data_IF_865444435822
#
_entry.id   IF_865444435822
#
_cell.length_a   1.000
_cell.length_b   1.000
_cell.length_c   1.000
_cell.angle_alpha   90.00
_cell.angle_beta   90.00
_cell.angle_gamma   90.00
#
_symmetry.space_group_name_H-M   'P 1'
#
loop_
_entity.id
_entity.type
_entity.pdbx_description
1 polymer ?
#
# COMPACT_ATOMS: atom_id res chain seq x y z
N UNK A 1 -19.16 74.22 4.57
CA UNK A 1 -20.46 73.18 4.80
C UNK A 1 -20.72 73.33 2.79
N UNK A 2 -19.95 72.59 1.87
CA UNK A 2 -20.04 71.09 2.22
C UNK A 2 -19.47 70.81 0.97
N UNK A 3 -18.30 70.33 0.73
CA UNK A 3 -17.87 69.58 -0.25
C UNK A 3 -17.09 68.33 -0.56
N UNK A 4 -16.82 68.33 0.70
CA UNK A 4 -16.09 67.13 1.16
C UNK A 4 -16.44 65.43 1.16
N UNK A 5 -17.44 64.90 0.64
CA UNK A 5 -17.82 63.79 1.16
C UNK A 5 -17.87 62.92 -0.32
N UNK A 6 -18.66 63.62 -1.27
CA UNK A 6 -18.97 62.51 -2.53
C UNK A 6 -18.17 62.12 -3.82
N UNK A 7 -16.93 61.75 -3.05
CA UNK A 7 -16.13 61.02 -4.69
C UNK A 7 -15.39 60.02 -3.90
N UNK A 8 -16.19 58.87 -2.95
CA UNK A 8 -15.05 58.04 -2.81
C UNK A 8 -16.08 57.04 -3.28
N UNK A 9 -16.40 56.96 -4.84
CA UNK A 9 -16.90 55.67 -5.51
C UNK A 9 -16.20 55.48 -6.14
N UNK A 10 -14.71 54.95 -6.05
CA UNK A 10 -13.37 54.10 -6.16
C UNK A 10 -14.00 52.62 -6.08
N UNK A 11 -14.78 52.19 -7.16
CA UNK A 11 -15.15 50.39 -7.09
C UNK A 11 -13.75 50.31 -6.32
N UNK A 12 -13.47 49.68 -5.96
CA UNK A 12 -12.35 48.72 -5.65
C UNK A 12 -12.02 47.59 -6.42
N UNK A 13 -10.91 47.80 -6.81
CA UNK A 13 -10.47 48.00 -8.38
C UNK A 13 -9.94 46.11 -8.02
N UNK A 14 -11.10 45.08 -8.50
CA UNK A 14 -10.64 44.04 -7.93
C UNK A 14 -9.49 43.55 -8.93
N UNK A 15 -8.50 43.39 -8.28
CA UNK A 15 -6.85 43.31 -8.64
C UNK A 15 -7.43 41.62 -9.00
N UNK A 16 -7.25 41.58 -10.51
CA UNK A 16 -7.36 40.68 -11.12
C UNK A 16 -6.49 39.57 -10.68
N UNK A 17 -6.99 38.34 -10.04
CA UNK A 17 -6.32 37.13 -9.51
C UNK A 17 -5.51 36.48 -10.81
N UNK A 18 -3.99 35.92 -10.64
CA UNK A 18 -3.34 35.77 -11.56
C UNK A 18 -4.02 33.88 -12.28
N UNK A 19 -4.58 33.91 -13.12
CA UNK A 19 -5.24 32.56 -13.37
C UNK A 19 -4.06 31.48 -13.39
N UNK A 20 -4.23 30.72 -12.58
CA UNK A 20 -3.55 29.70 -13.00
C UNK A 20 -3.88 28.89 -13.80
N UNK A 21 -2.94 28.46 -15.06
CA UNK A 21 -3.14 27.43 -15.81
C UNK A 21 -3.75 25.94 -15.73
N UNK A 22 -4.71 26.27 -16.36
CA UNK A 22 -5.51 24.46 -16.18
C UNK A 22 -4.31 23.26 -16.06
N UNK A 23 -3.45 22.94 -15.59
CA UNK A 23 -3.19 21.40 -15.67
C UNK A 23 -3.76 20.12 -16.09
N UNK A 24 -4.14 19.96 -17.19
CA UNK A 24 -4.54 19.06 -17.82
C UNK A 24 -3.81 17.47 -18.30
N UNK A 25 -2.53 18.22 -18.31
CA UNK A 25 -1.61 17.26 -18.60
C UNK A 25 -1.45 15.46 -17.95
N UNK A 26 -2.05 15.92 -16.81
CA UNK A 26 -1.94 14.76 -15.81
C UNK A 26 -3.48 13.83 -16.57
N UNK A 27 -4.33 14.64 -16.28
CA UNK A 27 -5.62 13.57 -17.25
C UNK A 27 -5.74 13.14 -18.71
N UNK A 28 -4.70 13.94 -19.50
CA UNK A 28 -4.97 13.60 -20.38
C UNK A 28 -3.84 12.28 -20.79
N UNK A 29 -2.38 12.11 -19.86
CA UNK A 29 -1.72 11.19 -19.80
C UNK A 29 -2.05 9.97 -19.52
N UNK A 30 -3.03 9.63 -18.49
CA UNK A 30 -3.56 8.59 -18.28
C UNK A 30 -3.73 7.61 -19.37
N UNK A 31 -5.44 8.25 -20.24
CA UNK A 31 -5.85 7.90 -21.35
C UNK A 31 -4.48 7.75 -22.70
N UNK A 32 -4.02 8.67 -22.96
CA UNK A 32 -2.99 8.01 -23.71
C UNK A 32 -1.83 7.14 -23.61
N UNK A 33 -1.44 6.93 -22.30
CA UNK A 33 -0.44 6.11 -22.13
C UNK A 33 -1.13 4.77 -22.22
N UNK A 34 -3.05 4.38 -21.86
CA UNK A 34 -3.49 3.40 -21.62
C UNK A 34 -3.65 2.72 -23.48
N UNK A 35 -4.07 3.78 -24.84
CA UNK A 35 -4.25 3.74 -26.13
C UNK A 35 -2.60 3.05 -26.60
N UNK A 36 -1.87 3.81 -25.67
CA UNK A 36 -0.90 3.33 -26.16
C UNK A 36 -0.10 1.96 -25.64
N UNK A 37 -0.68 1.30 -25.31
CA UNK A 37 -0.01 0.02 -24.59
C UNK A 37 -1.31 -0.80 -25.87
N UNK A 38 -2.24 -0.67 -26.22
CA UNK A 38 -3.17 -0.88 -27.41
C UNK A 38 -2.31 -1.86 -27.92
N UNK A 39 -1.27 -1.47 -28.75
CA UNK A 39 -0.80 -1.47 -30.08
C UNK A 39 0.53 -2.84 -29.61
N UNK A 40 1.00 -2.38 -28.16
CA UNK A 40 1.65 -3.42 -27.45
C UNK A 40 1.53 -4.42 -26.98
N UNK A 41 0.31 -5.13 -27.14
CA UNK A 41 -0.47 -5.79 -25.80
C UNK A 41 -1.13 -7.37 -27.07
N UNK A 42 -1.47 -6.41 -28.35
CA UNK A 42 -1.46 -7.42 -29.25
C UNK A 42 -2.73 -7.80 -29.64
N UNK A 43 -3.79 -8.22 -27.74
CA UNK A 43 -5.22 -8.74 -28.22
C UNK A 43 -5.60 -7.32 -27.28
N UNK A 44 -6.81 -7.69 -28.04
CA UNK A 44 -7.90 -6.53 -26.88
C UNK A 44 -8.35 -6.96 -26.33
N UNK A 45 -8.61 -8.09 -25.36
CA UNK A 45 -9.04 -8.77 -24.16
C UNK A 45 -8.11 -8.61 -23.47
N UNK A 46 -6.86 -8.78 -23.68
CA UNK A 46 -5.69 -8.79 -22.36
C UNK A 46 -5.37 -7.68 -21.86
N UNK A 47 -5.52 -6.58 -23.07
CA UNK A 47 -5.89 -5.09 -23.13
C UNK A 47 -6.79 -4.86 -21.94
N UNK A 48 -7.75 -4.57 -22.32
CA UNK A 48 -9.36 -4.69 -21.39
C UNK A 48 -8.57 -4.70 -19.92
N UNK A 49 -8.63 -6.65 -19.83
CA UNK A 49 -7.99 -7.30 -18.36
C UNK A 49 -7.13 -6.63 -17.78
N UNK A 50 -5.82 -6.08 -18.25
CA UNK A 50 -4.45 -5.23 -17.64
C UNK A 50 -4.65 -3.96 -17.26
N UNK A 51 -5.98 -3.18 -17.77
CA UNK A 51 -6.31 -1.89 -17.33
C UNK A 51 -6.80 -1.95 -16.76
N UNK A 52 -8.13 -2.83 -16.95
CA UNK A 52 -9.02 -3.00 -15.26
C UNK A 52 -7.93 -3.20 -14.05
N UNK A 53 -7.32 -3.93 -13.91
CA UNK A 53 -6.77 -4.95 -12.92
C UNK A 53 -6.14 -3.83 -12.43
N UNK A 54 -5.15 -2.77 -13.57
CA UNK A 54 -3.94 -1.48 -13.15
C UNK A 54 -5.27 -0.68 -12.29
N UNK A 55 -5.88 -0.34 -13.03
CA UNK A 55 -7.26 0.65 -12.20
C UNK A 55 -7.62 0.08 -11.03
N UNK A 56 -7.98 -0.87 -11.03
CA UNK A 56 -8.41 -1.94 -9.32
C UNK A 56 -7.42 -1.75 -8.53
N UNK A 57 -6.40 -1.84 -8.59
CA UNK A 57 -4.79 -1.89 -7.77
C UNK A 57 -4.84 -0.67 -7.61
N UNK A 58 -5.09 0.56 -8.52
CA UNK A 58 -5.01 1.78 -8.42
C UNK A 58 -5.60 2.52 -7.51
N UNK A 59 -7.15 2.03 -7.70
CA UNK A 59 -8.25 2.44 -7.02
C UNK A 59 -7.99 2.02 -5.21
N UNK A 60 -7.58 0.70 -5.11
CA UNK A 60 -7.13 0.69 -3.79
C UNK A 60 -5.86 1.39 -2.91
N UNK A 61 -4.79 1.19 -4.10
CA UNK A 61 -3.66 1.91 -3.30
C UNK A 61 -4.21 3.80 -3.18
N UNK A 62 -5.16 4.31 -3.97
CA UNK A 62 -5.55 5.35 -4.13
C UNK A 62 -6.39 5.76 -2.29
N UNK A 63 -7.42 4.62 -2.15
CA UNK A 63 -8.39 4.37 -1.25
C UNK A 63 -7.71 4.53 0.21
N UNK A 64 -6.51 3.63 0.37
CA UNK A 64 -5.32 3.43 1.33
C UNK A 64 -4.66 4.69 1.23
N UNK A 65 -4.00 5.60 0.33
CA UNK A 65 -3.01 6.91 0.30
C UNK A 65 -3.70 7.84 1.08
N UNK A 66 -5.61 7.57 0.83
CA UNK A 66 -6.14 8.94 1.18
C UNK A 66 -6.54 8.53 2.53
N UNK A 67 -7.01 7.50 3.17
CA UNK A 67 -7.56 7.18 4.12
C UNK A 67 -6.16 7.60 5.25
N UNK A 68 -4.97 7.35 4.90
CA UNK A 68 -3.47 7.43 5.09
C UNK A 68 -2.96 9.04 5.92
N UNK A 69 -3.58 9.88 4.51
CA UNK A 69 -3.92 11.28 4.76
C UNK A 69 -4.89 11.66 5.61
N UNK A 70 -5.92 11.07 5.60
CA UNK A 70 -6.67 11.80 6.56
C UNK A 70 -6.99 11.49 7.88
N UNK A 71 -6.27 9.97 8.02
CA UNK A 71 -5.98 9.66 10.22
C UNK A 71 -4.45 10.74 10.33
N UNK A 72 -3.40 11.36 9.44
CA UNK A 72 -2.65 12.06 9.70
C UNK A 72 -3.17 13.48 9.81
N UNK A 73 -4.54 14.22 9.28
CA UNK A 73 -5.02 15.25 9.20
C UNK A 73 -5.85 15.55 10.79
N UNK A 74 -6.47 14.19 11.40
CA UNK A 74 -7.20 14.43 12.42
C UNK A 74 -6.63 13.72 13.81
N UNK A 75 -6.15 12.53 13.54
CA UNK A 75 -5.16 11.92 14.75
C UNK A 75 -3.94 11.96 15.02
N UNK A 76 -2.85 12.49 14.73
CA UNK A 76 -1.68 12.93 14.58
C UNK A 76 -0.46 11.37 15.18
N UNK A 77 -1.51 10.67 14.74
CA UNK A 77 -0.84 8.75 15.25
C UNK A 77 -0.70 8.06 13.87
N UNK A 78 0.62 8.02 13.60
CA UNK A 78 0.46 6.63 12.78
C UNK A 78 0.77 4.93 13.27
N UNK A 79 -0.03 4.19 13.07
CA UNK A 79 -0.19 3.00 13.74
C UNK A 79 0.94 1.96 12.10
N UNK A 80 2.26 2.19 11.57
CA UNK A 80 2.52 1.68 10.52
C UNK A 80 1.98 -0.37 10.75
N UNK A 81 1.78 -0.60 12.28
CA UNK A 81 1.78 -1.90 12.66
C UNK A 81 0.88 -2.93 11.71
N UNK A 82 -0.28 -2.30 10.49
CA UNK A 82 -0.65 -3.22 9.83
C UNK A 82 -0.26 -3.81 8.75
N UNK A 83 1.31 -3.43 9.00
CA UNK A 83 1.75 -4.35 8.23
C UNK A 83 2.51 -5.68 8.38
N UNK A 84 2.91 -5.49 10.31
CA UNK A 84 3.67 -6.81 10.50
C UNK A 84 2.46 -7.88 10.96
N UNK A 85 0.73 -7.16 11.27
CA UNK A 85 -0.38 -7.93 11.34
C UNK A 85 -0.93 -8.76 10.04
N UNK A 86 -0.25 -7.74 8.98
CA UNK A 86 -0.92 -8.50 7.23
C UNK A 86 0.46 -9.64 7.21
N UNK A 87 1.25 -9.13 7.67
CA UNK A 87 2.39 -10.32 6.95
C UNK A 87 2.66 -11.50 8.06
N UNK A 88 1.90 -11.26 9.24
CA UNK A 88 1.71 -12.79 10.32
C UNK A 88 0.60 -13.17 9.71
N UNK A 89 -0.70 -12.69 9.02
CA UNK A 89 -1.78 -13.06 8.96
C UNK A 89 -1.68 -13.86 7.72
N UNK A 90 -0.60 -13.49 6.58
CA UNK A 90 0.27 -14.14 5.42
C UNK A 90 0.66 -15.52 5.46
N UNK A 91 1.40 -14.94 6.52
CA UNK A 91 2.59 -16.72 7.24
C UNK A 91 1.27 -17.82 7.87
N UNK A 92 0.42 -17.16 8.36
CA UNK A 92 -0.74 -18.44 9.30
C UNK A 92 -1.21 -19.10 8.23
N UNK A 93 -1.97 -18.00 6.76
CA UNK A 93 -2.24 -18.51 5.99
C UNK A 93 -1.76 -19.94 5.05
N UNK A 94 -0.54 -18.80 4.80
CA UNK A 94 0.29 -20.42 4.36
C UNK A 94 0.53 -21.47 4.86
N UNK A 95 0.87 -21.39 6.59
CA UNK A 95 0.82 -22.54 7.22
C UNK A 95 -0.17 -23.74 6.92
N UNK A 96 -1.61 -22.95 7.14
CA UNK A 96 -2.71 -23.85 7.32
C UNK A 96 -2.92 -24.02 6.04
N UNK A 97 -2.66 -23.46 4.78
CA UNK A 97 -2.92 -24.15 3.48
C UNK A 97 -1.94 -24.92 2.43
N UNK A 98 -0.54 -24.99 3.15
CA UNK A 98 0.06 -25.89 2.62
C UNK A 98 -0.01 -27.31 2.87
N UNK A 99 -0.69 -27.69 4.39
CA UNK A 99 -1.04 -29.15 4.21
C UNK A 99 -2.14 -29.40 3.60
N UNK A 100 -2.84 -28.61 2.90
CA UNK A 100 -4.43 -28.53 2.46
C UNK A 100 -4.26 -28.75 0.65
N UNK A 101 -2.93 -28.57 0.50
CA UNK A 101 -2.67 -28.38 -0.83
C UNK A 101 -3.49 -29.30 -1.93
N UNK A 102 -3.43 -30.38 -1.51
CA UNK A 102 -4.01 -31.52 -2.56
C UNK A 102 -5.57 -31.51 -2.35
N UNK A 103 -6.18 -30.86 -1.46
CA UNK A 103 -7.72 -30.05 -1.28
C UNK A 103 -7.59 -28.90 -2.74
N UNK A 104 -6.71 -28.22 -3.26
CA UNK A 104 -6.94 -27.12 -3.93
C UNK A 104 -6.72 -27.33 -5.02
N UNK A 105 -5.79 -28.67 -5.06
CA UNK A 105 -5.87 -29.24 -7.37
C UNK A 105 -7.30 -30.02 -7.13
N UNK A 106 -7.96 -30.17 -6.23
CA UNK A 106 -9.19 -30.78 -6.65
C UNK A 106 -10.51 -30.13 -7.31
N UNK A 107 -10.75 -30.56 -8.82
CA UNK A 107 -11.53 -29.97 -9.50
C UNK A 107 -13.55 -29.10 -9.12
N UNK A 108 -13.23 -29.46 -7.77
CA UNK A 108 -14.74 -28.99 -7.44
C UNK A 108 -14.24 -27.18 -6.50
N UNK A 109 -14.68 -26.40 -7.15
CA UNK A 109 -14.85 -25.24 -7.00
C UNK A 109 -15.12 -24.87 -5.00
N UNK A 110 -15.96 -25.83 -4.81
CA UNK A 110 -16.26 -25.44 -3.45
C UNK A 110 -15.35 -25.86 -2.30
N UNK A 111 -14.76 -26.81 -2.88
CA UNK A 111 -13.23 -27.39 -1.81
C UNK A 111 -12.68 -26.27 -1.69
N UNK A 112 -12.00 -25.72 -2.90
CA UNK A 112 -11.22 -24.78 -2.76
C UNK A 112 -11.72 -23.54 -2.10
N UNK A 113 -12.90 -22.91 -2.44
CA UNK A 113 -13.43 -22.45 -1.29
C UNK A 113 -13.10 -22.42 -0.01
N UNK A 114 -14.04 -23.15 0.30
CA UNK A 114 -13.96 -23.70 1.90
C UNK A 114 -12.71 -24.05 2.36
N UNK A 115 -11.60 -24.39 1.50
CA UNK A 115 -10.18 -24.78 2.03
C UNK A 115 -9.65 -23.20 2.15
N UNK A 116 -10.04 -22.33 1.28
CA UNK A 116 -9.43 -20.25 1.18
C UNK A 116 -10.50 -20.38 2.62
N UNK A 117 -11.67 -20.25 2.52
CA UNK A 117 -12.16 -19.58 3.57
C UNK A 117 -11.59 -20.33 5.29
N UNK A 118 -11.18 -21.31 5.25
CA UNK A 118 -10.84 -21.83 6.63
C UNK A 118 -9.39 -20.91 7.15
N UNK A 119 -8.75 -20.83 6.19
CA UNK A 119 -7.10 -20.03 5.80
C UNK A 119 -6.98 -18.81 5.81
N UNK A 120 -8.68 -18.51 5.46
CA UNK A 120 -8.64 -17.25 6.23
C UNK A 120 -9.55 -16.55 7.71
N UNK A 121 -9.97 -17.19 7.74
CA UNK A 121 -10.59 -17.53 9.23
C UNK A 121 -9.67 -18.16 10.17
N UNK A 122 -8.96 -18.69 10.13
CA UNK A 122 -7.89 -19.09 11.17
C UNK A 122 -6.84 -18.08 11.28
N UNK A 123 -6.14 -17.11 9.55
CA UNK A 123 -5.55 -16.58 10.08
C UNK A 123 -5.73 -14.80 10.66
N UNK A 124 -7.13 -14.66 10.56
CA UNK A 124 -8.06 -13.81 11.20
C UNK A 124 -7.75 -13.84 12.33
N UNK A 125 -8.26 -15.37 12.91
CA UNK A 125 -8.18 -15.46 14.50
C UNK A 125 -6.86 -15.26 15.24
N UNK A 126 -5.36 -16.32 14.02
CA UNK A 126 -4.55 -16.08 15.00
C UNK A 126 -3.77 -14.62 14.78
N UNK A 127 -3.93 -13.69 13.85
CA UNK A 127 -3.57 -11.98 13.58
C UNK A 127 -4.42 -11.52 14.91
N UNK A 128 -5.37 -11.48 14.64
CA UNK A 128 -6.40 -11.02 16.05
C UNK A 128 -5.99 -11.80 17.30
N UNK A 129 -5.56 -12.66 17.67
CA UNK A 129 -4.74 -12.96 19.22
C UNK A 129 -3.78 -12.50 19.42
N UNK A 130 -3.02 -12.35 18.57
CA UNK A 130 -1.32 -11.88 18.20
C UNK A 130 -1.57 -10.11 18.53
N UNK A 131 -2.60 -9.56 17.80
CA UNK A 131 -2.41 -8.24 18.13
C UNK A 131 -3.34 -7.80 19.07
N UNK A 132 -4.20 -8.44 20.05
CA UNK A 132 -4.64 -8.39 21.62
C UNK A 132 -3.36 -9.10 22.29
N UNK A 133 -2.82 -9.67 22.11
CA UNK A 133 -1.33 -9.86 23.12
C UNK A 133 -0.49 -8.67 23.21
N UNK A 134 -0.59 -8.51 21.85
CA UNK A 134 0.82 -7.37 21.53
C UNK A 134 0.10 -5.84 22.45
N UNK A 135 -1.14 -5.36 22.32
CA UNK A 135 -2.39 -4.40 22.83
C UNK A 135 -1.90 -4.45 24.54
N UNK A 136 -1.98 -5.69 25.24
CA UNK A 136 -2.16 -6.45 26.61
C UNK A 136 -0.72 -6.22 27.23
N UNK A 137 0.42 -6.64 26.15
CA UNK A 137 2.00 -6.62 26.58
C UNK A 137 2.68 -5.58 26.40
N UNK A 138 2.45 -4.48 25.38
CA UNK A 138 3.22 -3.48 24.87
C UNK A 138 2.45 -2.12 24.66
N UNK A 139 1.34 -2.03 25.13
CA UNK A 139 0.26 -0.53 24.97
C UNK A 139 -0.24 -0.58 26.26
N UNK A 140 -0.55 -1.59 27.31
CA UNK A 140 -1.20 -1.12 28.15
C UNK A 140 -0.24 -0.28 29.46
N UNK A 141 1.30 -0.98 29.67
CA UNK A 141 1.85 -0.59 30.95
C UNK A 141 2.50 0.91 30.54
N UNK A 142 2.04 1.83 29.47
CA UNK A 142 2.43 3.09 28.84
C UNK A 142 1.68 3.88 28.80
N UNK A 143 0.46 3.99 29.11
CA UNK A 143 -0.67 4.85 29.12
C UNK A 143 -0.72 6.54 30.02
N UNK A 144 -0.30 7.59 29.69
CA UNK A 144 -0.36 8.66 30.15
C UNK A 144 0.30 9.74 29.23
N UNK A 145 0.94 9.89 28.20
CA UNK A 145 1.12 11.11 27.60
C UNK A 145 1.48 11.12 25.91
N UNK A 146 0.67 11.66 25.55
CA UNK A 146 0.30 12.12 24.06
C UNK A 146 1.54 11.87 23.27
N UNK A 147 2.81 12.01 23.65
CA UNK A 147 3.76 11.99 22.46
C UNK A 147 4.18 10.58 22.91
N UNK A 148 5.04 10.08 24.42
CA UNK A 148 5.12 8.89 24.81
C UNK A 148 4.13 7.56 23.47
N UNK A 149 3.00 8.03 23.00
CA UNK A 149 2.01 7.12 22.96
C UNK A 149 2.65 7.24 20.66
N UNK A 150 2.84 7.73 20.59
CA UNK A 150 3.37 7.24 19.14
C UNK A 150 4.61 7.10 18.97
N UNK A 151 5.67 7.36 20.22
CA UNK A 151 6.96 6.27 19.66
C UNK A 151 6.80 5.40 20.35
N UNK A 152 5.82 4.35 21.34
CA UNK A 152 5.75 3.45 22.03
C UNK A 152 5.20 2.43 20.56
N UNK A 153 4.22 3.57 20.14
CA UNK A 153 3.40 2.22 18.58
C UNK A 153 4.21 2.47 17.85
N UNK A 154 5.14 3.20 17.15
CA UNK A 154 6.58 3.01 15.98
C UNK A 154 7.64 2.26 16.34
N UNK A 155 8.29 2.41 17.65
CA UNK A 155 8.51 1.35 18.53
C UNK A 155 8.64 0.27 18.37
N UNK A 156 7.77 -0.05 19.38
CA UNK A 156 6.90 -1.32 19.59
C UNK A 156 6.09 -2.19 18.42
N UNK A 157 6.11 -1.19 17.29
CA UNK A 157 6.13 -2.23 15.44
C UNK A 157 7.31 -2.70 15.10
N UNK A 158 8.46 -1.90 15.67
CA UNK A 158 9.67 -2.03 14.85
C UNK A 158 9.84 -3.33 15.50
N UNK A 159 9.79 -3.45 16.68
CA UNK A 159 9.81 -4.57 17.67
C UNK A 159 9.21 -6.20 17.19
N UNK A 160 7.88 -5.96 16.82
CA UNK A 160 6.99 -6.80 16.31
C UNK A 160 7.82 -7.26 14.84
N UNK A 161 7.68 -5.97 14.34
CA UNK A 161 8.57 -6.89 12.64
C UNK A 161 9.75 -7.80 12.89
N UNK A 162 10.71 -7.36 13.67
CA UNK A 162 11.92 -8.17 14.06
C UNK A 162 11.50 -9.54 15.05
N UNK A 163 10.79 -9.42 15.66
CA UNK A 163 9.98 -10.73 15.88
C UNK A 163 9.74 -11.57 14.96
N UNK A 164 8.82 -11.15 13.89
CA UNK A 164 8.29 -11.77 12.90
C UNK A 164 9.39 -12.48 11.82
N UNK A 165 10.63 -11.70 11.95
CA UNK A 165 11.81 -11.68 11.13
C UNK A 165 12.45 -12.74 11.66
N UNK A 166 12.48 -13.06 12.81
CA UNK A 166 13.20 -13.73 13.69
C UNK A 166 12.75 -15.37 14.02
N UNK A 167 11.37 -15.37 13.90
CA UNK A 167 10.73 -16.52 14.01
C UNK A 167 10.76 -17.11 12.56
N UNK A 168 10.32 -16.37 11.73
CA UNK A 168 10.11 -16.97 10.15
C UNK A 168 11.28 -17.27 9.19
N UNK A 169 12.24 -15.98 9.51
CA UNK A 169 13.67 -16.08 9.16
C UNK A 169 13.54 -14.72 7.84
N UNK A 170 14.34 -13.74 7.49
CA UNK A 170 14.62 -13.50 6.08
C UNK A 170 15.47 -14.40 5.11
N UNK A 171 14.72 -15.35 4.89
CA UNK A 171 15.03 -16.37 3.72
C UNK A 171 14.99 -15.83 2.28
N UNK A 172 15.93 -14.30 2.05
CA UNK A 172 16.77 -13.92 1.07
C UNK A 172 17.55 -14.99 0.63
N UNK A 173 17.11 -15.95 0.05
CA UNK A 173 18.02 -16.85 -0.56
C UNK A 173 18.97 -15.87 -1.31
N UNK A 174 19.90 -15.40 -0.99
CA UNK A 174 21.27 -14.98 -1.93
C UNK A 174 21.63 -16.17 -2.88
N UNK A 175 20.86 -15.79 -4.06
CA UNK A 175 20.91 -16.61 -5.13
C UNK A 175 22.23 -16.44 -5.20
N UNK A 176 23.20 -17.54 -5.71
CA UNK A 176 24.31 -17.80 -6.04
C UNK A 176 24.77 -16.99 -6.99
N UNK A 177 25.16 -15.79 -7.19
CA UNK A 177 25.28 -15.00 -8.37
C UNK A 177 26.54 -15.84 -9.43
N UNK A 178 25.61 -16.96 -10.30
CA UNK A 178 26.33 -17.60 -11.54
C UNK A 178 27.70 -16.43 -11.72
N UNK A 179 28.93 -17.03 -12.02
CA UNK A 179 30.18 -16.10 -11.91
C UNK A 179 30.34 -15.81 -13.67
N UNK A 180 29.20 -16.61 -14.12
CA UNK A 180 29.17 -15.53 -15.46
C UNK A 180 28.71 -13.97 -15.75
N UNK A 181 28.16 -13.41 -14.55
CA UNK A 181 27.59 -12.22 -14.12
C UNK A 181 28.01 -10.93 -13.35
N UNK A 182 29.65 -11.51 -13.28
CA UNK A 182 30.66 -11.02 -12.40
C UNK A 182 31.60 -10.34 -13.54
N UNK A 183 31.45 -10.25 -15.12
CA UNK A 183 32.27 -10.33 -16.11
C UNK A 183 31.08 -8.73 -16.97
N UNK A 184 31.91 -7.52 -15.62
CA UNK A 184 31.58 -6.50 -16.61
C UNK A 184 32.19 -6.04 -17.75
N UNK A 185 31.57 -5.42 -18.88
CA UNK A 185 31.86 -5.23 -19.96
C UNK A 185 32.83 -5.86 -20.70
N UNK A 186 33.23 -6.77 -20.33
CA UNK A 186 34.75 -6.94 -21.05
C UNK A 186 34.89 -7.96 -22.23
N UNK A 187 35.20 -7.36 -23.27
CA UNK A 187 35.46 -7.97 -24.78
C UNK A 187 34.23 -8.43 -25.27
N UNK A 188 33.55 -7.50 -26.17
CA UNK A 188 34.14 -6.87 -27.56
C UNK A 188 33.86 -8.44 -28.43
N UNK A 189 32.44 -7.65 -28.98
CA UNK A 189 32.71 -7.65 -30.59
C UNK A 189 33.95 -8.13 -31.30
N UNK A 190 33.76 -8.45 -32.72
CA UNK A 190 33.39 -9.30 -33.39
C UNK A 190 34.33 -10.39 -34.12
N UNK A 191 34.15 -10.92 -35.13
CA UNK A 191 32.60 -11.00 -36.27
C UNK A 191 32.64 -12.38 -36.47
#
# INVERSE_FOLDING_TARGET
>A
MTDTVLDNTAKPEVASLPTAPRDIWPLVLVPALALLMLPLVGSFPTWVTLTVAGLAMGMMIFIMASGLTLIFGLMDVLNFGHGAFVSVGAFVATLVLLPMHGWMEADSLLMNLTALGLAILLAMLATGLLGWAFERVIIMPVYGQHLKQILITMGGMIVAEQMINVIWGQSKSRYPCRPACAAPFCLAMPP
#
